data_IF_499631907127
#
_entry.id   IF_499631907127
#
_cell.length_a   1.000
_cell.length_b   1.000
_cell.length_c   1.000
_cell.angle_alpha   90.00
_cell.angle_beta   90.00
_cell.angle_gamma   90.00
#
_symmetry.space_group_name_H-M   'P 1'
#
loop_
_entity.id
_entity.type
_entity.pdbx_description
1 polymer ?
#
# COMPACT_ATOMS: atom_id res chain seq x y z
N UNK A 1 61.62 14.21 -32.14
CA UNK A 1 61.31 14.51 -30.65
C UNK A 1 59.82 14.33 -30.72
N UNK A 2 59.20 13.99 -30.07
CA UNK A 2 57.86 13.06 -30.11
C UNK A 2 57.27 14.22 -29.42
N UNK A 3 55.84 14.98 -29.86
CA UNK A 3 54.95 15.76 -29.98
C UNK A 3 54.04 15.54 -28.92
N UNK A 4 54.26 16.52 -27.49
CA UNK A 4 53.27 16.52 -26.47
C UNK A 4 51.87 17.09 -26.40
N UNK A 5 50.59 15.88 -26.20
CA UNK A 5 49.35 16.73 -26.75
C UNK A 5 48.08 16.66 -25.28
N UNK A 6 49.50 16.44 -24.04
CA UNK A 6 48.72 16.72 -22.61
C UNK A 6 47.74 17.13 -22.64
N UNK A 7 47.59 18.79 -22.74
CA UNK A 7 47.34 20.21 -22.78
C UNK A 7 45.99 19.71 -23.73
N UNK A 8 46.20 19.25 -25.18
CA UNK A 8 45.23 19.05 -26.10
C UNK A 8 43.97 18.16 -25.38
N UNK A 9 44.31 16.96 -24.76
CA UNK A 9 43.56 15.62 -24.64
C UNK A 9 42.89 16.84 -23.20
N UNK A 10 43.55 17.00 -22.36
CA UNK A 10 42.53 17.97 -21.42
C UNK A 10 41.87 19.11 -21.81
N UNK A 11 42.07 20.28 -22.91
CA UNK A 11 41.19 20.67 -23.24
C UNK A 11 40.21 20.03 -24.17
N UNK A 12 40.29 18.99 -24.68
CA UNK A 12 39.32 18.07 -25.20
C UNK A 12 38.09 17.48 -24.45
N UNK A 13 38.68 17.00 -23.17
CA UNK A 13 38.29 16.51 -22.42
C UNK A 13 37.15 17.60 -21.40
N UNK A 14 37.50 18.67 -21.34
CA UNK A 14 36.49 19.54 -20.86
C UNK A 14 35.72 19.95 -21.88
N UNK A 15 36.08 20.23 -22.89
CA UNK A 15 34.90 20.96 -24.43
C UNK A 15 33.62 19.61 -24.30
N UNK A 16 34.37 18.55 -24.54
CA UNK A 16 33.43 17.21 -24.82
C UNK A 16 32.56 17.06 -23.74
N UNK A 17 32.75 17.33 -22.30
CA UNK A 17 32.17 16.91 -20.98
C UNK A 17 32.29 15.51 -20.83
N UNK A 18 33.77 14.96 -20.89
CA UNK A 18 33.92 13.57 -20.32
C UNK A 18 35.36 13.40 -20.16
N UNK A 19 36.29 12.51 -19.50
CA UNK A 19 37.03 12.38 -18.67
C UNK A 19 37.80 11.93 -19.85
N UNK A 20 39.38 12.21 -19.88
CA UNK A 20 40.79 12.32 -20.61
C UNK A 20 40.47 10.58 -20.93
N UNK A 21 40.14 9.68 -20.31
CA UNK A 21 40.35 8.08 -20.77
C UNK A 21 39.55 8.14 -22.15
N UNK A 22 38.74 8.57 -22.12
CA UNK A 22 37.53 8.69 -23.52
C UNK A 22 37.66 9.82 -24.56
N UNK A 23 38.44 10.32 -24.51
CA UNK A 23 38.91 11.27 -25.48
C UNK A 23 40.02 10.14 -26.18
N UNK A 24 39.75 10.48 -28.00
CA UNK A 24 40.41 9.75 -28.56
C UNK A 24 41.54 10.96 -29.42
N UNK A 25 42.41 10.98 -29.72
CA UNK A 25 43.55 11.78 -30.75
C UNK A 25 43.79 10.97 -31.82
N UNK A 26 43.61 11.43 -32.96
CA UNK A 26 44.06 11.01 -34.36
C UNK A 26 45.40 10.86 -34.21
N UNK A 27 46.16 9.73 -34.32
CA UNK A 27 47.90 9.37 -34.17
C UNK A 27 48.39 9.69 -35.49
N UNK A 28 47.40 9.94 -36.51
CA UNK A 28 48.07 10.50 -38.05
C UNK A 28 48.24 12.10 -38.31
N UNK A 29 47.21 12.74 -37.43
CA UNK A 29 46.80 14.29 -37.66
C UNK A 29 47.11 14.93 -36.77
N UNK A 30 48.63 14.35 -35.69
CA UNK A 30 49.26 14.95 -34.93
C UNK A 30 49.89 16.10 -34.58
N UNK A 31 50.24 16.63 -36.15
CA UNK A 31 50.34 18.42 -36.15
C UNK A 31 49.65 19.01 -36.30
N UNK A 32 48.76 19.03 -36.87
CA UNK A 32 47.13 20.15 -36.76
C UNK A 32 46.83 19.99 -35.39
N UNK A 33 46.36 18.31 -34.55
CA UNK A 33 46.22 18.52 -33.08
C UNK A 33 47.17 19.64 -32.14
N UNK A 34 48.06 19.19 -32.35
CA UNK A 34 49.20 20.19 -31.65
C UNK A 34 49.22 21.43 -31.75
N UNK A 35 48.53 22.21 -32.86
CA UNK A 35 48.56 23.62 -33.24
C UNK A 35 47.31 23.66 -32.70
N UNK A 36 46.43 23.21 -32.14
CA UNK A 36 44.69 23.90 -31.36
C UNK A 36 45.21 24.01 -29.97
N UNK A 37 45.09 25.47 -29.76
CA UNK A 37 45.75 26.34 -28.33
C UNK A 37 44.50 26.20 -27.77
N UNK A 38 43.33 26.78 -28.08
CA UNK A 38 42.18 27.56 -27.82
C UNK A 38 41.02 26.05 -27.67
N UNK A 39 40.02 26.04 -26.76
CA UNK A 39 38.79 25.79 -26.59
C UNK A 39 38.04 25.30 -27.57
N UNK A 40 38.05 26.82 -28.43
CA UNK A 40 37.09 26.94 -29.64
C UNK A 40 37.71 26.17 -31.46
N UNK A 41 39.18 26.02 -30.97
CA UNK A 41 39.84 25.18 -32.22
C UNK A 41 39.64 23.91 -32.09
N UNK A 42 39.71 23.52 -30.71
CA UNK A 42 39.50 21.87 -30.14
C UNK A 42 37.93 21.38 -30.54
N UNK A 43 36.98 22.50 -29.89
CA UNK A 43 36.07 21.81 -31.04
C UNK A 43 35.57 21.43 -32.44
N UNK A 44 36.33 22.77 -33.36
CA UNK A 44 36.47 22.50 -34.41
C UNK A 44 37.11 21.61 -35.10
N UNK A 45 38.01 20.69 -33.98
CA UNK A 45 38.56 19.13 -33.96
C UNK A 45 38.28 18.46 -34.42
N UNK A 46 36.73 18.34 -32.68
CA UNK A 46 35.78 17.38 -32.53
C UNK A 46 35.36 16.75 -33.50
N UNK A 47 34.37 18.37 -34.49
CA UNK A 47 33.63 18.20 -35.27
C UNK A 47 34.45 18.04 -36.65
N UNK A 48 35.40 18.32 -37.17
CA UNK A 48 36.02 17.81 -38.16
C UNK A 48 36.41 15.98 -37.77
N UNK A 49 35.90 15.05 -36.55
CA UNK A 49 36.17 14.11 -36.39
C UNK A 49 37.71 13.49 -36.06
N UNK A 50 38.66 14.63 -35.94
CA UNK A 50 39.69 14.32 -35.83
C UNK A 50 40.28 13.75 -33.79
N UNK A 51 39.17 14.34 -33.11
CA UNK A 51 38.93 14.25 -31.88
C UNK A 51 37.56 13.73 -31.62
N UNK A 52 37.80 12.24 -31.21
CA UNK A 52 36.55 11.19 -30.99
C UNK A 52 36.93 11.18 -29.43
N UNK A 53 35.32 10.95 -28.91
CA UNK A 53 34.75 10.56 -28.33
C UNK A 53 34.22 8.95 -27.96
N UNK A 54 35.27 8.47 -27.44
CA UNK A 54 35.41 6.91 -27.46
C UNK A 54 33.75 6.48 -26.81
N UNK A 55 33.33 5.56 -26.95
CA UNK A 55 31.86 4.75 -26.62
C UNK A 55 32.80 4.32 -24.89
N UNK A 56 31.28 4.63 -23.95
CA UNK A 56 31.68 4.21 -23.04
C UNK A 56 31.65 2.29 -22.83
N UNK A 57 32.47 1.65 -21.78
CA UNK A 57 32.88 0.33 -21.97
C UNK A 57 31.38 -0.33 -21.66
N UNK A 58 30.63 -0.92 -22.69
CA UNK A 58 29.63 -1.85 -21.91
C UNK A 58 29.53 -2.42 -20.91
N UNK A 59 28.85 -2.17 -19.52
CA UNK A 59 28.20 -3.42 -19.01
C UNK A 59 27.16 -3.77 -18.70
N UNK A 60 27.25 -5.30 -19.23
CA UNK A 60 26.30 -6.11 -19.49
C UNK A 60 25.19 -6.13 -18.06
N UNK A 61 24.16 -6.03 -17.97
CA UNK A 61 23.24 -6.62 -16.90
C UNK A 61 22.51 -7.80 -17.31
N UNK A 62 22.70 -8.69 -18.27
CA UNK A 62 21.80 -9.77 -18.87
C UNK A 62 22.30 -10.79 -17.57
N UNK A 63 23.62 -10.99 -17.31
CA UNK A 63 23.44 -11.86 -16.23
C UNK A 63 22.84 -11.38 -14.87
N UNK A 64 22.88 -10.08 -14.47
CA UNK A 64 22.77 -9.33 -13.31
C UNK A 64 20.80 -9.74 -13.69
N UNK A 65 20.06 -9.55 -14.31
CA UNK A 65 18.81 -10.05 -14.82
C UNK A 65 18.40 -11.30 -14.56
N UNK A 66 18.76 -12.34 -15.20
CA UNK A 66 18.06 -13.26 -15.44
C UNK A 66 18.47 -14.23 -14.02
N UNK A 67 19.63 -13.63 -12.94
CA UNK A 67 19.91 -13.89 -11.54
C UNK A 67 18.86 -13.24 -10.87
N UNK A 68 18.21 -12.47 -11.08
CA UNK A 68 17.18 -11.48 -9.96
C UNK A 68 15.94 -12.13 -10.39
N UNK A 69 15.79 -12.83 -11.86
CA UNK A 69 14.19 -13.65 -12.20
C UNK A 69 14.24 -15.11 -11.50
N UNK A 70 15.51 -15.93 -11.63
CA UNK A 70 15.32 -16.84 -10.77
C UNK A 70 15.40 -16.55 -9.58
N UNK A 71 16.23 -16.11 -8.78
CA UNK A 71 15.93 -15.44 -7.41
C UNK A 71 14.18 -14.88 -7.01
N UNK A 72 13.81 -14.56 -7.87
CA UNK A 72 12.39 -14.22 -7.96
C UNK A 72 11.04 -14.91 -7.78
N UNK A 73 11.40 -16.55 -8.34
CA UNK A 73 10.96 -17.96 -8.10
C UNK A 73 11.43 -18.98 -7.76
N UNK A 74 12.12 -17.90 -6.40
CA UNK A 74 12.93 -18.63 -5.01
C UNK A 74 13.67 -19.36 -5.10
N UNK A 75 14.48 -19.26 -6.32
CA UNK A 75 16.20 -19.94 -6.68
C UNK A 75 16.97 -19.25 -6.11
N UNK A 76 18.41 -20.01 -5.16
CA UNK A 76 19.15 -19.41 -4.47
C UNK A 76 19.09 -18.62 -3.38
N UNK A 77 17.80 -18.89 -2.33
CA UNK A 77 17.43 -18.41 -1.34
C UNK A 77 17.86 -19.72 -0.08
N UNK A 78 18.23 -20.48 -0.43
CA UNK A 78 18.81 -21.81 0.96
C UNK A 78 19.43 -21.43 1.84
N UNK A 79 19.83 -21.91 3.06
CA UNK A 79 20.14 -21.79 4.09
C UNK A 79 21.97 -21.39 3.56
N UNK A 80 22.93 -22.18 2.77
CA UNK A 80 23.75 -22.06 2.44
C UNK A 80 24.18 -20.44 1.61
N UNK A 81 22.78 -19.50 1.59
CA UNK A 81 23.46 -18.43 0.69
C UNK A 81 22.78 -17.48 1.75
N UNK A 82 22.57 -17.50 3.04
CA UNK A 82 22.37 -16.86 3.53
C UNK A 82 23.44 -16.13 4.80
N UNK A 83 23.62 -15.16 4.36
CA UNK A 83 24.85 -14.64 5.74
C UNK A 83 24.38 -14.08 6.96
N UNK A 84 23.41 -13.13 6.78
CA UNK A 84 22.87 -12.11 7.79
C UNK A 84 21.84 -12.89 8.47
N UNK A 85 21.52 -12.16 9.77
CA UNK A 85 20.68 -13.00 10.64
C UNK A 85 19.05 -12.86 10.78
N UNK A 86 18.06 -13.39 10.39
CA UNK A 86 16.34 -13.29 10.02
C UNK A 86 16.40 -12.25 10.18
N UNK A 87 16.30 -11.24 11.41
CA UNK A 87 16.34 -9.71 11.41
C UNK A 87 16.65 -8.69 10.21
N UNK A 88 18.13 -9.12 10.01
CA UNK A 88 18.63 -8.00 9.63
C UNK A 88 17.93 -8.57 8.03
N UNK A 89 17.64 -9.21 7.86
CA UNK A 89 17.28 -9.57 6.72
C UNK A 89 15.92 -9.33 6.04
N UNK A 90 15.40 -9.44 6.91
CA UNK A 90 13.74 -8.53 6.93
C UNK A 90 13.36 -8.25 8.57
N UNK A 91 13.62 -7.16 8.94
CA UNK A 91 12.90 -6.79 10.63
C UNK A 91 11.85 -6.97 10.87
N UNK A 92 11.78 -7.48 11.94
CA UNK A 92 10.04 -8.22 12.96
C UNK A 92 9.38 -6.88 12.83
N UNK A 93 10.20 -5.53 13.19
CA UNK A 93 9.18 -4.27 13.38
C UNK A 93 8.55 -3.60 11.80
N UNK A 94 9.10 -4.16 10.56
CA UNK A 94 8.59 -3.83 9.15
C UNK A 94 7.51 -4.46 8.91
N UNK A 95 7.35 -6.30 9.30
CA UNK A 95 6.43 -6.95 9.47
C UNK A 95 5.19 -6.76 9.95
N UNK A 96 5.49 -6.41 11.54
CA UNK A 96 4.68 -5.84 12.06
C UNK A 96 3.58 -4.52 11.71
N UNK A 97 4.25 -3.70 11.46
CA UNK A 97 3.78 -2.63 10.68
C UNK A 97 3.33 -2.91 9.64
N UNK A 98 3.52 -3.85 8.48
CA UNK A 98 2.71 -4.07 7.45
C UNK A 98 1.45 -4.83 8.00
N UNK A 99 1.65 -5.44 8.67
CA UNK A 99 0.60 -6.37 9.05
C UNK A 99 -0.66 -5.52 9.62
N UNK A 100 -0.37 -4.55 10.78
CA UNK A 100 -1.08 -3.70 11.32
C UNK A 100 -1.64 -2.86 10.62
N UNK A 101 -1.11 -2.30 9.00
CA UNK A 101 -1.37 -0.96 8.25
C UNK A 101 -2.44 -2.17 7.46
N UNK A 102 -1.95 -2.88 6.72
CA UNK A 102 -3.13 -3.94 6.32
C UNK A 102 -4.60 -4.17 7.37
N UNK A 103 -4.58 -4.40 8.05
CA UNK A 103 -5.73 -5.02 9.16
C UNK A 103 -6.03 -3.54 9.32
N UNK A 104 -5.93 -2.24 9.76
CA UNK A 104 -6.51 -1.18 9.98
C UNK A 104 -6.95 -0.42 8.63
N UNK A 105 -6.45 -0.77 7.53
CA UNK A 105 -7.05 -0.09 6.38
C UNK A 105 -8.37 -0.61 5.95
N UNK A 106 -7.95 -2.06 6.43
CA UNK A 106 -9.56 -2.69 6.11
C UNK A 106 -10.76 -2.37 6.08
N UNK A 107 -10.38 -2.06 7.97
CA UNK A 107 -11.50 -1.66 9.42
C UNK A 107 -12.05 -0.28 8.41
N UNK A 108 -10.96 0.72 8.07
CA UNK A 108 -11.64 1.94 7.94
C UNK A 108 -12.34 1.44 6.62
N UNK A 109 -12.15 0.83 5.72
CA UNK A 109 -13.01 0.63 4.22
C UNK A 109 -13.86 0.10 4.48
N UNK A 110 -14.37 -1.13 5.38
CA UNK A 110 -15.14 -1.93 5.87
C UNK A 110 -16.12 -0.61 6.62
N UNK A 111 -15.93 0.00 7.51
CA UNK A 111 -16.37 1.57 8.20
C UNK A 111 -17.13 2.39 7.22
N UNK A 112 -16.54 2.60 6.36
CA UNK A 112 -16.71 3.41 5.27
C UNK A 112 -17.88 3.04 4.49
N UNK A 113 -17.75 1.55 4.25
CA UNK A 113 -18.56 0.65 3.15
C UNK A 113 -19.66 0.44 4.09
N UNK A 114 -20.25 0.75 5.42
CA UNK A 114 -21.22 0.38 6.52
C UNK A 114 -21.17 -1.16 6.71
N UNK A 115 -20.09 -1.75 6.17
CA UNK A 115 -20.04 -3.31 6.42
C UNK A 115 -19.73 -3.23 7.97
N UNK A 116 -19.24 -3.06 9.01
CA UNK A 116 -19.33 -2.98 10.17
C UNK A 116 -19.53 -1.10 10.67
N UNK A 117 -20.27 -1.36 11.81
CA UNK A 117 -20.68 -0.09 12.53
C UNK A 117 -19.93 0.25 13.48
N UNK A 118 -19.53 1.46 14.34
CA UNK A 118 -18.51 2.50 14.67
C UNK A 118 -17.92 1.25 16.03
N UNK A 119 -18.88 0.99 16.62
CA UNK A 119 -18.66 -0.05 17.83
C UNK A 119 -18.02 -1.37 17.25
N UNK A 120 -17.78 -1.35 16.32
CA UNK A 120 -17.76 -2.88 16.02
C UNK A 120 -16.00 -2.49 15.52
N UNK A 121 -16.00 -1.54 15.07
CA UNK A 121 -15.02 -1.31 15.03
C UNK A 121 -13.77 -0.92 15.66
N UNK A 122 -14.43 -0.15 16.80
CA UNK A 122 -13.70 0.44 17.90
C UNK A 122 -12.61 -0.92 19.05
N UNK A 123 -13.71 -1.86 18.85
CA UNK A 123 -13.07 -3.37 19.22
C UNK A 123 -12.29 -4.15 18.21
N UNK A 124 -12.32 -3.98 17.03
CA UNK A 124 -11.43 -5.22 16.25
C UNK A 124 -10.36 -4.15 16.30
N UNK A 125 -10.31 -2.61 15.98
CA UNK A 125 -9.23 -1.54 16.14
C UNK A 125 -8.31 -2.08 17.46
N UNK A 126 -8.98 -2.45 18.43
CA UNK A 126 -8.03 -2.63 20.02
C UNK A 126 -7.29 -4.21 19.53
N UNK A 127 -8.51 -5.29 19.05
CA UNK A 127 -7.90 -6.72 18.99
C UNK A 127 -6.61 -6.73 17.69
N UNK A 128 -7.09 -5.75 17.07
CA UNK A 128 -5.83 -5.64 15.73
C UNK A 128 -4.56 -5.44 16.77
N UNK A 129 -4.15 -4.29 17.50
CA UNK A 129 -2.91 -3.88 17.77
C UNK A 129 -2.45 -5.17 19.00
N UNK A 130 -3.45 -5.46 19.45
CA UNK A 130 -3.34 -6.92 20.78
C UNK A 130 -2.55 -8.20 19.96
N UNK A 131 -2.63 -8.47 18.44
CA UNK A 131 -1.99 -9.02 17.96
C UNK A 131 -3.01 -10.36 17.60
N UNK A 132 -4.32 -10.67 18.36
CA UNK A 132 -5.16 -11.27 18.22
C UNK A 132 -5.49 -11.92 16.47
N UNK A 133 -5.06 -11.58 15.26
CA UNK A 133 -5.17 -11.45 13.94
C UNK A 133 -4.03 -11.57 13.09
N UNK A 134 -3.56 -12.86 12.83
CA UNK A 134 -2.40 -13.02 12.23
C UNK A 134 -2.55 -12.47 10.97
N UNK A 135 -3.38 -12.67 9.84
CA UNK A 135 -3.44 -11.80 8.96
C UNK A 135 -5.30 -11.25 8.04
N UNK A 136 -5.14 -10.41 7.35
CA UNK A 136 -6.29 -10.07 6.79
C UNK A 136 -7.61 -11.03 6.90
N UNK A 137 -7.33 -12.46 6.72
CA UNK A 137 -8.49 -12.99 6.42
C UNK A 137 -8.84 -13.55 7.63
N UNK A 138 -8.42 -13.99 8.80
CA UNK A 138 -8.70 -14.37 9.87
C UNK A 138 -9.32 -12.91 10.60
N UNK A 139 -9.07 -11.25 10.44
CA UNK A 139 -10.21 -10.71 10.56
C UNK A 139 -10.99 -10.52 9.73
N UNK A 140 -11.42 -10.97 8.35
CA UNK A 140 -12.39 -11.31 7.79
C UNK A 140 -13.31 -12.42 7.97
N UNK A 141 -12.81 -13.16 8.61
CA UNK A 141 -13.70 -14.73 8.89
C UNK A 141 -14.19 -13.84 10.61
N UNK A 142 -13.50 -13.56 11.20
CA UNK A 142 -13.84 -13.29 13.12
C UNK A 142 -15.01 -11.87 12.41
N UNK A 143 -15.08 -11.06 11.48
CA UNK A 143 -16.03 -9.89 10.96
C UNK A 143 -17.06 -10.68 10.91
N UNK A 144 -17.11 -11.85 9.86
CA UNK A 144 -18.58 -12.51 9.30
C UNK A 144 -19.18 -13.36 10.51
N UNK A 145 -18.50 -14.58 11.43
CA UNK A 145 -19.13 -14.59 12.42
C UNK A 145 -19.61 -13.68 13.49
N UNK A 146 -18.93 -12.62 13.77
CA UNK A 146 -19.69 -11.41 14.76
C UNK A 146 -20.82 -10.72 14.42
N UNK A 147 -20.76 -10.71 13.18
CA UNK A 147 -22.21 -9.92 12.47
C UNK A 147 -22.99 -11.01 12.27
N UNK A 148 -23.13 -12.18 11.94
CA UNK A 148 -23.60 -13.51 12.11
C UNK A 148 -24.27 -13.76 13.17
N UNK A 149 -23.63 -13.39 14.26
CA UNK A 149 -24.28 -13.95 16.01
C UNK A 149 -24.76 -12.66 16.17
N UNK A 150 -24.54 -11.43 15.62
CA UNK A 150 -25.53 -10.29 16.17
C UNK A 150 -26.74 -9.95 15.19
N UNK A 151 -26.50 -10.45 14.30
CA UNK A 151 -28.11 -11.28 13.20
C UNK A 151 -29.04 -11.64 14.25
N UNK A 152 -28.32 -13.02 14.31
CA UNK A 152 -29.04 -13.90 15.48
C UNK A 152 -29.65 -13.54 16.65
N UNK A 153 -28.89 -12.69 17.42
CA UNK A 153 -29.38 -12.19 18.17
C UNK A 153 -30.29 -10.95 18.07
N UNK A 154 -30.44 -10.20 17.01
CA UNK A 154 -31.52 -9.21 17.09
C UNK A 154 -32.49 -9.58 16.43
N UNK A 155 -32.40 -11.04 15.63
CA UNK A 155 -33.50 -11.53 14.80
C UNK A 155 -34.48 -12.11 16.54
N UNK A 156 -33.97 -12.49 17.50
CA UNK A 156 -34.10 -13.01 18.16
C UNK A 156 -35.04 -12.31 19.12
N UNK A 157 -34.51 -11.14 19.56
CA UNK A 157 -34.78 -10.16 20.26
C UNK A 157 -36.17 -9.46 19.55
N UNK A 158 -36.08 -9.21 18.15
CA UNK A 158 -37.30 -8.49 17.36
C UNK A 158 -38.62 -9.68 17.69
N UNK A 159 -38.05 -10.99 17.15
CA UNK A 159 -39.29 -11.69 17.93
C UNK A 159 -39.90 -11.83 19.69
N UNK A 160 -39.08 -11.61 20.27
CA UNK A 160 -39.22 -11.23 21.62
C UNK A 160 -40.33 -10.65 22.42
N UNK A 161 -39.57 -8.88 21.30
CA UNK A 161 -40.65 -7.85 21.79
C UNK A 161 -41.79 -8.17 20.61
N UNK A 162 -42.06 -8.27 19.57
CA UNK A 162 -43.29 -9.08 18.92
C UNK A 162 -44.28 -9.54 19.77
N UNK A 163 -43.48 -10.29 20.73
CA UNK A 163 -44.85 -11.46 21.84
C UNK A 163 -45.23 -10.37 22.37
N UNK A 164 -44.46 -9.43 23.54
CA UNK A 164 -44.57 -8.60 24.16
C UNK A 164 -45.70 -7.60 23.77
N UNK A 165 -45.31 -7.07 22.22
CA UNK A 165 -46.59 -5.91 22.21
C UNK A 165 -47.30 -6.90 21.65
N UNK A 166 -47.88 -7.92 21.35
CA UNK A 166 -48.96 -8.70 21.00
C UNK A 166 -49.86 -9.18 22.36
N UNK A 167 -48.96 -9.02 23.22
CA UNK A 167 -49.68 -9.21 24.81
C UNK A 167 -50.18 -8.35 25.53
N UNK A 168 -49.09 -7.08 25.16
CA UNK A 168 -49.77 -5.82 25.61
C UNK A 168 -50.94 -5.22 24.60
N UNK A 169 -51.01 -5.41 23.57
CA UNK A 169 -51.75 -4.90 22.82
C UNK A 169 -53.45 -5.70 23.09
N UNK A 170 -53.05 -6.88 23.58
CA UNK A 170 -54.31 -7.83 24.23
C UNK A 170 -54.74 -7.93 25.29
N UNK A 171 -53.97 -6.85 26.32
CA UNK A 171 -54.32 -6.88 27.29
C UNK A 171 -54.91 -5.14 27.64
N UNK A 172 -54.71 -3.98 26.43
CA UNK A 172 -55.52 -2.82 26.27
C UNK A 172 -56.41 -2.93 25.62
N UNK A 173 -56.50 -4.17 25.26
CA UNK A 173 -58.13 -4.39 24.33
C UNK A 173 -58.82 -4.60 25.10
N UNK A 174 -58.43 -5.75 26.60
CA UNK A 174 -59.35 -6.21 27.14
C UNK A 174 -60.01 -5.00 28.21
N UNK A 175 -58.77 -4.64 28.53
CA UNK A 175 -59.02 -3.42 29.84
C UNK A 175 -60.25 -2.28 28.98
N UNK A 176 -59.78 -1.85 27.74
CA UNK A 176 -60.68 -1.28 27.14
C UNK A 176 -62.25 -1.81 27.14
N UNK A 177 -62.20 -3.03 26.78
CA UNK A 177 -63.86 -3.69 26.90
C UNK A 177 -64.19 -3.51 27.83
N UNK A 178 -63.42 -3.86 29.11
CA UNK A 178 -63.86 -3.83 30.72
C UNK A 178 -64.60 -2.22 31.01
N UNK A 179 -63.51 -1.44 30.21
CA UNK A 179 -64.24 -0.05 30.84
C UNK A 179 -65.77 0.69 30.19
N UNK A 180 -65.57 0.25 28.58
CA UNK A 180 -66.50 0.36 27.86
C UNK A 180 -67.84 -0.42 28.23
N UNK A 181 -67.86 -1.67 28.56
CA UNK A 181 -68.65 -2.67 29.58
C UNK A 181 -69.33 -1.48 31.26
N UNK A 182 -68.67 -0.98 31.40
CA UNK A 182 -68.31 -0.67 32.71
C UNK A 182 -68.63 0.90 32.87
N UNK A 183 -69.04 1.66 31.84
CA UNK A 183 -69.77 3.00 31.87
C UNK A 183 -71.26 2.50 30.97
N UNK A 184 -71.45 1.78 30.07
CA UNK A 184 -72.24 0.99 29.31
C UNK A 184 -73.29 0.84 30.82
N UNK A 185 -73.01 0.31 31.42
CA UNK A 185 -73.42 -0.37 33.22
C UNK A 185 -73.71 0.69 34.27
N UNK A 186 -72.99 1.93 34.23
CA UNK A 186 -73.36 2.80 35.03
C UNK A 186 -74.34 3.78 34.54
N UNK A 187 -75.20 3.80 32.81
CA UNK A 187 -76.04 4.57 32.48
C UNK A 187 -75.31 6.18 32.23
N UNK A 188 -73.92 6.79 32.55
CA UNK A 188 -73.72 7.89 32.15
C UNK A 188 -73.67 8.40 30.72
N UNK A 189 -74.24 7.32 29.53
CA UNK A 189 -74.70 7.64 28.17
C UNK A 189 -75.86 8.52 27.96
N UNK A 190 -76.70 8.64 29.24
CA UNK A 190 -77.67 9.32 29.20
C UNK A 190 -77.83 10.90 29.65
N UNK A 191 -76.70 11.26 30.17
CA UNK A 191 -76.66 12.67 30.10
C UNK A 191 -76.14 13.80 29.50
N UNK A 192 -75.90 13.16 27.97
CA UNK A 192 -74.98 14.71 27.55
C UNK A 192 -75.88 14.27 26.30
N UNK A 193 -77.19 14.32 25.93
CA UNK A 193 -78.07 14.57 24.93
C UNK A 193 -79.36 15.61 25.18
N UNK A 194 -78.76 16.75 25.58
CA UNK A 194 -79.74 18.09 25.45
C UNK A 194 -78.79 18.98 24.63
#
# INVERSE_FOLDING_TARGET
>A
MTVNLRTQKRLAASVVGCGKRKIWLDPNEVNEISNANSRQTVRKLVADGLIIRKPVAMHSRARARALNQARRIGRHRGYGKRKGTKDARMPSQVLWMRRLRVLRRLLVKYRAAGKIDKHLYHELYQLSKGNTFKHKRALVEHIHKAKAEKQRERILKEEMDAKRAKTKAARERRQERVLQKRNALTGEDEETKE
#
